data_IF_134427118801
#
_entry.id   IF_134427118801
#
_cell.length_a   1.000
_cell.length_b   1.000
_cell.length_c   1.000
_cell.angle_alpha   90.00
_cell.angle_beta   90.00
_cell.angle_gamma   90.00
#
_symmetry.space_group_name_H-M   'P 1'
#
loop_
_entity.id
_entity.type
_entity.pdbx_description
1 polymer ?
#
# COMPACT_ATOMS: atom_id res chain seq x y z
N UNK A 1 -3.06 -28.53 -6.22
CA UNK A 1 -2.16 -28.44 -7.29
C UNK A 1 -1.23 -29.09 -6.74
N UNK A 2 -0.48 -30.06 -6.95
CA UNK A 2 1.11 -30.14 -7.00
C UNK A 2 2.43 -29.80 -7.47
N UNK A 3 2.97 -28.98 -6.69
CA UNK A 3 4.93 -28.76 -7.44
C UNK A 3 5.46 -29.69 -7.78
N UNK A 4 5.84 -30.25 -8.97
CA UNK A 4 6.49 -31.19 -9.35
C UNK A 4 7.79 -30.67 -9.62
N UNK A 5 8.22 -29.20 -10.20
CA UNK A 5 9.23 -29.14 -10.61
C UNK A 5 9.47 -27.19 -10.46
N UNK A 6 10.32 -26.52 -9.84
CA UNK A 6 10.40 -25.04 -9.80
C UNK A 6 10.92 -24.70 -8.63
N UNK A 7 10.53 -23.25 -7.88
CA UNK A 7 10.77 -22.46 -6.63
C UNK A 7 8.77 -22.81 -5.99
N UNK A 8 8.75 -22.82 -4.88
CA UNK A 8 7.38 -22.38 -4.34
C UNK A 8 6.99 -20.55 -4.70
N UNK A 9 5.79 -20.88 -5.26
CA UNK A 9 5.07 -19.74 -5.09
C UNK A 9 4.75 -18.98 -3.82
N UNK A 10 4.76 -17.71 -3.65
CA UNK A 10 4.76 -17.08 -2.70
C UNK A 10 6.37 -16.75 -1.94
N UNK A 11 7.26 -17.47 -2.01
CA UNK A 11 8.64 -17.38 -1.70
C UNK A 11 9.55 -16.17 -1.97
N UNK A 12 9.44 -15.42 -1.07
CA UNK A 12 10.63 -14.13 -1.51
C UNK A 12 11.71 -14.46 -2.29
N UNK A 13 12.29 -15.13 -1.99
CA UNK A 13 13.67 -15.88 -2.69
C UNK A 13 13.40 -16.45 -4.08
N UNK A 14 12.30 -17.05 -4.24
CA UNK A 14 11.67 -17.78 -5.54
C UNK A 14 11.68 -16.62 -6.47
N UNK A 15 10.53 -15.64 -6.08
CA UNK A 15 10.04 -14.20 -6.65
C UNK A 15 11.22 -13.71 -7.79
N UNK A 16 12.58 -13.38 -6.47
CA UNK A 16 13.89 -12.79 -7.33
C UNK A 16 14.32 -13.47 -8.21
N UNK A 17 14.50 -15.00 -7.73
CA UNK A 17 15.03 -15.70 -8.96
C UNK A 17 13.90 -16.16 -10.43
N UNK A 18 13.24 -15.68 -10.42
CA UNK A 18 12.51 -15.52 -11.54
C UNK A 18 12.47 -14.16 -12.11
N UNK A 19 12.40 -13.14 -11.43
CA UNK A 19 12.66 -11.78 -12.25
C UNK A 19 13.97 -11.92 -12.34
N UNK A 20 15.31 -12.32 -12.14
CA UNK A 20 16.34 -12.57 -12.87
C UNK A 20 16.32 -13.37 -14.09
N UNK A 21 15.87 -14.28 -14.21
CA UNK A 21 15.61 -15.19 -14.91
C UNK A 21 14.88 -14.68 -16.53
N UNK A 22 13.88 -13.79 -16.08
CA UNK A 22 12.88 -12.99 -16.80
C UNK A 22 13.36 -12.27 -17.48
N UNK A 23 14.38 -11.13 -16.63
CA UNK A 23 15.65 -9.89 -17.09
C UNK A 23 16.48 -10.49 -18.25
N UNK A 24 17.09 -11.60 -18.27
CA UNK A 24 18.14 -12.12 -18.69
C UNK A 24 16.99 -12.70 -20.09
N UNK A 25 16.06 -13.54 -20.15
CA UNK A 25 15.30 -13.39 -21.64
C UNK A 25 14.68 -12.98 -22.40
N UNK A 26 14.48 -11.55 -21.05
CA UNK A 26 13.33 -10.64 -22.01
C UNK A 26 14.70 -9.35 -22.77
N UNK A 27 15.79 -9.68 -22.30
CA UNK A 27 16.61 -9.09 -23.14
C UNK A 27 16.38 -8.59 -25.08
N UNK A 28 16.27 -9.52 -25.51
CA UNK A 28 16.65 -9.39 -27.23
C UNK A 28 14.87 -8.38 -27.21
N UNK A 29 13.65 -8.84 -26.10
CA UNK A 29 12.31 -8.02 -26.86
C UNK A 29 12.87 -6.65 -26.07
N UNK A 30 13.56 -6.15 -24.75
CA UNK A 30 13.75 -5.02 -24.56
C UNK A 30 14.68 -4.32 -25.26
N UNK A 31 15.86 -4.92 -26.12
CA UNK A 31 16.31 -3.89 -27.14
C UNK A 31 15.45 -3.38 -28.08
N UNK A 32 14.70 -4.55 -28.32
CA UNK A 32 13.97 -4.13 -29.68
C UNK A 32 13.33 -2.83 -29.97
N UNK A 33 12.51 -2.71 -28.79
CA UNK A 33 11.79 -1.87 -28.18
C UNK A 33 12.50 -0.53 -28.44
N UNK A 34 13.42 -0.66 -27.73
CA UNK A 34 14.23 0.60 -27.07
C UNK A 34 14.84 0.85 -28.55
N UNK A 35 15.35 0.35 -29.65
CA UNK A 35 15.65 0.51 -31.01
C UNK A 35 14.50 1.35 -31.87
N UNK A 36 13.15 0.51 -31.70
CA UNK A 36 11.88 1.55 -31.65
C UNK A 36 11.41 2.70 -30.89
N UNK A 37 11.86 2.74 -30.01
CA UNK A 37 11.57 3.54 -28.96
C UNK A 37 9.55 4.05 -28.95
N UNK A 38 9.73 2.22 -28.64
CA UNK A 38 8.01 1.90 -27.99
C UNK A 38 7.88 1.35 -26.54
N UNK A 39 7.29 1.72 -25.97
CA UNK A 39 7.23 0.87 -24.32
C UNK A 39 7.15 -0.53 -24.21
N UNK A 40 8.10 -0.79 -23.71
CA UNK A 40 7.93 -2.14 -22.80
C UNK A 40 7.83 -1.99 -21.24
N UNK A 41 7.13 -3.16 -20.65
CA UNK A 41 6.67 -2.68 -19.50
C UNK A 41 6.75 -4.14 -18.90
N UNK A 42 6.96 -4.56 -17.73
CA UNK A 42 6.66 -5.89 -16.95
C UNK A 42 6.33 -5.94 -15.73
N UNK A 43 4.95 -6.54 -15.16
CA UNK A 43 4.88 -6.39 -14.04
C UNK A 43 4.67 -7.96 -13.59
N UNK A 44 5.72 -8.34 -12.82
CA UNK A 44 5.76 -9.75 -12.13
C UNK A 44 5.73 -10.80 -13.92
N UNK A 45 4.70 -11.51 -13.86
CA UNK A 45 4.16 -12.41 -15.19
C UNK A 45 3.82 -11.39 -16.39
N UNK A 46 2.94 -10.21 -16.08
CA UNK A 46 2.22 -9.80 -17.01
C UNK A 46 3.17 -8.79 -17.85
N UNK A 47 3.39 -9.04 -19.33
CA UNK A 47 4.36 -7.92 -20.26
C UNK A 47 3.23 -7.34 -21.13
N UNK A 48 3.59 -6.00 -21.01
CA UNK A 48 2.85 -5.04 -22.27
C UNK A 48 3.85 -4.32 -22.51
N UNK A 49 3.36 -4.16 -24.32
CA UNK A 49 4.10 -3.89 -25.37
C UNK A 49 3.45 -2.39 -25.73
N UNK A 50 3.97 -1.35 -26.79
CA UNK A 50 3.88 -1.03 -28.05
C UNK A 50 4.30 -1.30 -29.30
N UNK A 51 3.74 -1.34 -30.05
CA UNK A 51 4.02 -1.09 -31.82
C UNK A 51 3.85 -0.40 -32.88
N UNK A 52 4.46 -0.28 -33.34
CA UNK A 52 4.30 0.56 -34.93
C UNK A 52 4.55 0.28 -36.33
N UNK A 53 4.86 -1.61 -35.73
CA UNK A 53 5.27 -2.06 -36.73
C UNK A 53 4.32 -2.78 -37.38
N UNK A 54 4.28 -3.67 -38.68
CA UNK A 54 3.17 -4.67 -39.70
C UNK A 54 2.85 -5.53 -38.57
N UNK A 55 1.76 -6.17 -38.47
CA UNK A 55 1.42 -7.10 -37.58
C UNK A 55 2.39 -8.54 -37.82
N UNK A 56 2.91 -9.00 -39.35
CA UNK A 56 3.33 -10.04 -39.28
C UNK A 56 5.31 -10.13 -39.08
N UNK A 57 5.21 -8.29 -38.71
CA UNK A 57 6.98 -8.27 -38.06
C UNK A 57 6.74 -8.55 -36.26
N UNK A 58 5.57 -7.96 -35.89
CA UNK A 58 5.97 -8.45 -34.64
C UNK A 58 5.34 -9.65 -34.06
N UNK A 59 4.80 -10.01 -34.76
CA UNK A 59 4.26 -11.69 -34.83
C UNK A 59 5.47 -12.52 -34.44
N UNK A 60 5.96 -12.78 -35.45
CA UNK A 60 7.50 -13.14 -36.14
C UNK A 60 8.44 -12.87 -34.84
N UNK A 61 8.49 -11.56 -34.12
CA UNK A 61 9.00 -11.36 -33.03
C UNK A 61 8.82 -12.37 -31.77
N UNK A 62 7.34 -12.15 -31.48
CA UNK A 62 7.15 -13.08 -30.22
C UNK A 62 7.02 -14.00 -30.28
N UNK A 63 6.65 -14.81 -32.08
CA UNK A 63 6.81 -16.24 -32.07
C UNK A 63 8.45 -16.75 -31.75
N UNK A 64 9.65 -15.90 -32.36
CA UNK A 64 10.98 -16.20 -31.64
C UNK A 64 11.21 -16.45 -30.61
N UNK A 65 10.86 -15.26 -29.59
CA UNK A 65 10.14 -15.32 -28.12
C UNK A 65 9.68 -16.14 -27.51
N UNK A 66 8.66 -16.84 -28.00
CA UNK A 66 7.84 -18.34 -27.21
C UNK A 66 9.05 -19.49 -27.87
N UNK A 67 9.73 -19.70 -28.52
CA UNK A 67 10.57 -20.54 -28.96
C UNK A 67 11.61 -20.13 -28.01
N UNK A 68 11.86 -19.01 -27.46
CA UNK A 68 13.80 -19.49 -26.94
C UNK A 68 13.72 -20.20 -26.13
N UNK A 69 12.65 -20.43 -25.46
CA UNK A 69 13.24 -21.22 -23.86
C UNK A 69 11.44 -22.35 -23.55
N UNK A 70 11.46 -23.83 -24.27
CA UNK A 70 10.96 -24.41 -23.89
C UNK A 70 10.09 -24.53 -22.63
N UNK A 71 10.64 -23.85 -21.78
CA UNK A 71 10.22 -23.72 -20.13
C UNK A 71 9.19 -22.49 -20.25
N UNK A 72 9.22 -21.65 -20.83
CA UNK A 72 8.38 -20.50 -21.15
C UNK A 72 7.42 -20.59 -22.07
N UNK A 73 5.99 -20.32 -21.55
CA UNK A 73 4.79 -20.10 -22.30
C UNK A 73 4.44 -18.95 -22.42
N UNK A 74 4.92 -18.05 -23.18
CA UNK A 74 4.46 -16.92 -23.64
C UNK A 74 2.92 -16.89 -24.55
N UNK A 75 1.52 -16.36 -24.01
CA UNK A 75 0.29 -16.10 -24.94
C UNK A 75 0.32 -14.79 -25.25
N UNK A 76 0.30 -14.35 -26.21
CA UNK A 76 -0.01 -12.69 -26.96
C UNK A 76 -1.00 -12.43 -27.16
N UNK A 77 -1.82 -11.25 -27.19
CA UNK A 77 -2.83 -10.50 -27.80
C UNK A 77 -2.32 -9.03 -28.02
N UNK A 78 -2.54 -9.14 -29.46
CA UNK A 78 -2.16 -7.95 -30.77
C UNK A 78 -3.58 -7.24 -30.69
N UNK A 79 -3.73 -5.97 -30.43
CA UNK A 79 -4.96 -5.39 -30.46
C UNK A 79 -5.02 -3.74 -30.12
N UNK A 80 -5.75 -3.20 -30.53
CA UNK A 80 -5.76 -1.88 -30.15
C UNK A 80 -6.48 -0.97 -28.89
N UNK A 81 -7.27 -2.26 -28.40
CA UNK A 81 -7.61 -1.64 -26.93
C UNK A 81 -6.99 -3.66 -26.06
N UNK A 82 -6.38 -3.47 -24.81
CA UNK A 82 -5.70 -4.57 -24.25
C UNK A 82 -6.12 -4.30 -22.73
N UNK A 83 -6.62 -5.32 -21.64
CA UNK A 83 -6.73 -5.42 -20.48
C UNK A 83 -5.11 -5.93 -20.37
N UNK A 84 -4.47 -4.61 -19.34
CA UNK A 84 -3.61 -5.18 -18.65
C UNK A 84 -3.36 -4.54 -17.16
N UNK A 85 -3.04 -5.57 -16.00
CA UNK A 85 -3.22 -4.97 -14.40
C UNK A 85 -4.68 -5.08 -14.13
N UNK A 86 -5.00 -4.21 -13.99
CA UNK A 86 -6.17 -3.44 -13.34
C UNK A 86 -6.80 -2.57 -14.55
N UNK A 87 -6.39 -2.27 -15.73
CA UNK A 87 -6.90 -1.31 -16.49
C UNK A 87 -7.22 -1.61 -17.91
N UNK A 88 -7.83 -1.07 -18.95
CA UNK A 88 -8.43 -1.16 -19.92
C UNK A 88 -7.14 -0.21 -20.86
N UNK A 89 -6.54 -0.54 -21.97
CA UNK A 89 -5.34 0.40 -22.71
C UNK A 89 -6.10 1.00 -24.17
N UNK A 90 -6.48 1.91 -24.64
CA UNK A 90 -6.70 2.03 -26.10
C UNK A 90 -5.96 3.23 -26.11
N UNK A 91 -4.97 2.21 -27.39
CA UNK A 91 -4.78 3.11 -28.63
C UNK A 91 -5.53 4.03 -29.32
N UNK A 92 -5.24 5.52 -29.16
CA UNK A 92 -6.16 6.36 -30.20
C UNK A 92 -4.94 7.13 -30.74
N UNK A 93 -4.47 6.69 -32.21
CA UNK A 93 -3.44 7.64 -33.11
C UNK A 93 -1.95 7.58 -32.54
N UNK A 94 -1.78 6.84 -31.72
CA UNK A 94 -0.45 6.86 -31.33
C UNK A 94 -0.86 7.76 -29.29
N UNK A 95 -1.64 8.14 -29.07
CA UNK A 95 -1.98 8.37 -27.95
C UNK A 95 -2.68 7.13 -26.89
N UNK A 96 -2.29 6.45 -26.26
CA UNK A 96 -2.69 5.53 -25.34
C UNK A 96 -3.18 6.40 -24.11
N UNK A 97 -4.60 6.09 -24.00
CA UNK A 97 -6.33 6.12 -23.46
C UNK A 97 -6.42 4.75 -22.39
N UNK A 98 -6.40 5.79 -20.65
CA UNK A 98 -6.75 4.37 -19.74
C UNK A 98 -7.78 4.39 -19.60
N UNK A 99 -8.67 3.17 -18.70
CA UNK A 99 -9.59 3.36 -18.39
C UNK A 99 -9.59 1.81 -17.54
N UNK A 100 -10.76 1.72 -16.24
CA UNK A 100 -10.32 0.64 -15.02
C UNK A 100 -11.06 -0.26 -15.89
N UNK A 101 -10.38 -1.00 -15.93
CA UNK A 101 -10.83 -2.50 -16.17
C UNK A 101 -11.65 -2.80 -14.95
N UNK A 102 -12.75 -4.13 -15.67
CA UNK A 102 -13.84 -4.41 -14.79
C UNK A 102 -14.09 -5.88 -15.37
N UNK A 103 -13.85 -7.42 -14.89
CA UNK A 103 -13.82 -8.58 -15.73
C UNK A 103 -15.42 -8.26 -15.10
N UNK A 104 -15.89 -8.88 -16.70
CA UNK A 104 -17.24 -9.18 -17.01
C UNK A 104 -17.92 -10.28 -15.71
N UNK A 105 -17.42 -11.12 -15.32
CA UNK A 105 -17.92 -11.90 -13.99
C UNK A 105 -17.92 -11.56 -12.59
N UNK A 106 -17.16 -9.92 -12.73
CA UNK A 106 -17.26 -9.74 -11.06
C UNK A 106 -18.58 -8.84 -11.24
N UNK A 107 -19.00 -9.48 -9.69
CA UNK A 107 -20.31 -8.83 -8.90
C UNK A 107 -19.93 -7.39 -8.50
N UNK A 108 -20.78 -6.83 -8.41
CA UNK A 108 -20.25 -5.06 -7.80
C UNK A 108 -19.94 -5.02 -6.62
N UNK A 109 -19.48 -5.71 -5.95
CA UNK A 109 -19.09 -6.16 -4.41
C UNK A 109 -18.15 -4.65 -3.75
N UNK A 110 -19.07 -4.32 -2.93
CA UNK A 110 -17.76 -3.46 -1.66
C UNK A 110 -18.04 -4.12 -0.78
N UNK A 111 -17.18 -4.05 0.84
CA UNK A 111 -18.00 -4.28 1.85
C UNK A 111 -19.26 -3.85 2.04
N UNK A 112 -20.26 -4.66 2.34
CA UNK A 112 -21.33 -3.80 2.79
C UNK A 112 -21.77 -3.56 4.11
N UNK A 113 -22.18 -1.86 3.41
CA UNK A 113 -22.39 -0.97 4.80
C UNK A 113 -22.95 -1.30 6.60
N UNK A 114 -23.74 -2.57 5.86
CA UNK A 114 -24.44 -3.47 7.42
C UNK A 114 -23.15 -4.07 8.10
N UNK A 115 -22.09 -4.34 7.72
CA UNK A 115 -21.39 -5.45 8.16
C UNK A 115 -20.69 -4.16 9.06
N UNK A 116 -20.05 -5.88 10.26
CA UNK A 116 -19.29 -5.11 11.62
C UNK A 116 -18.10 -4.80 11.46
N UNK A 117 -17.64 -3.96 10.65
CA UNK A 117 -16.23 -3.01 10.68
C UNK A 117 -16.22 -1.47 10.70
N UNK A 118 -15.19 -0.98 11.67
CA UNK A 118 -15.42 0.25 12.15
C UNK A 118 -15.60 1.18 10.65
N UNK A 119 -16.41 2.21 11.59
CA UNK A 119 -16.72 3.18 10.47
C UNK A 119 -15.29 3.76 9.26
N UNK A 120 -14.11 3.90 9.72
CA UNK A 120 -13.24 4.12 9.30
C UNK A 120 -13.25 3.28 7.69
N UNK A 121 -13.16 2.11 7.70
CA UNK A 121 -13.35 1.11 6.56
C UNK A 121 -14.29 1.39 5.38
N UNK A 122 -15.50 1.73 6.04
CA UNK A 122 -16.18 1.91 5.28
C UNK A 122 -16.95 3.44 4.66
N UNK A 123 -15.71 4.60 5.32
CA UNK A 123 -15.33 5.96 4.71
C UNK A 123 -13.94 5.95 3.94
N UNK A 124 -13.17 5.18 4.46
CA UNK A 124 -12.24 4.97 3.11
C UNK A 124 -12.39 3.79 1.88
N UNK A 125 -13.18 2.95 1.83
CA UNK A 125 -13.41 2.47 0.40
C UNK A 125 -14.21 3.49 -0.78
N UNK A 126 -14.96 4.50 -0.57
CA UNK A 126 -15.40 5.39 -1.53
C UNK A 126 -14.33 5.88 -1.74
N UNK A 127 -13.58 6.35 -0.73
CA UNK A 127 -12.02 7.35 -1.15
C UNK A 127 -11.26 6.62 -2.38
N UNK A 128 -10.63 5.63 -1.94
CA UNK A 128 -9.71 4.84 -2.22
C UNK A 128 -10.29 4.53 -3.62
N UNK A 129 -11.74 3.83 -3.60
CA UNK A 129 -11.91 3.88 -5.24
C UNK A 129 -11.92 4.60 -6.54
N UNK A 130 -12.17 6.20 -5.73
CA UNK A 130 -12.10 7.31 -6.40
C UNK A 130 -10.83 8.01 -6.83
N UNK A 131 -9.66 7.62 -5.98
CA UNK A 131 -8.59 7.94 -5.68
C UNK A 131 -7.72 6.48 -7.21
N UNK A 132 -8.32 5.24 -6.75
CA UNK A 132 -8.42 4.67 -8.00
C UNK A 132 -8.33 5.58 -9.63
N UNK A 133 -9.50 5.67 -9.88
CA UNK A 133 -10.22 5.66 -10.93
C UNK A 133 -9.54 6.96 -10.98
N UNK A 134 -9.16 8.14 -10.76
CA UNK A 134 -8.42 9.08 -10.79
C UNK A 134 -6.69 8.99 -11.50
N UNK A 135 -6.54 8.00 -10.77
CA UNK A 135 -5.10 7.57 -10.97
C UNK A 135 -5.26 6.74 -12.36
N UNK A 136 -5.86 5.54 -12.19
CA UNK A 136 -5.71 4.75 -13.76
C UNK A 136 -6.68 6.04 -15.16
N UNK A 137 -7.82 6.24 -14.97
CA UNK A 137 -8.45 6.87 -16.15
C UNK A 137 -7.68 7.66 -16.64
N UNK A 138 -7.39 8.07 -18.05
CA UNK A 138 -6.60 9.23 -18.40
C UNK A 138 -7.38 10.26 -19.16
N UNK A 139 -8.96 10.59 -18.83
CA UNK A 139 -9.39 11.76 -19.21
C UNK A 139 -10.75 11.50 -18.31
N UNK A 140 -11.35 12.81 -18.48
CA UNK A 140 -12.95 13.03 -17.38
C UNK A 140 -13.93 12.21 -17.48
N UNK A 141 -14.17 11.83 -18.82
CA UNK A 141 -15.00 11.13 -18.91
C UNK A 141 -14.77 9.54 -18.78
N UNK A 142 -13.91 9.04 -19.08
CA UNK A 142 -13.63 7.67 -18.13
C UNK A 142 -13.66 7.70 -16.66
N UNK A 143 -13.19 8.98 -16.14
CA UNK A 143 -12.82 9.31 -14.66
C UNK A 143 -14.89 9.28 -14.20
N UNK A 144 -16.02 10.17 -14.73
CA UNK A 144 -17.06 10.27 -14.68
C UNK A 144 -18.18 8.68 -14.66
N UNK A 145 -17.92 7.71 -15.74
CA UNK A 145 -18.34 6.72 -16.10
C UNK A 145 -17.61 5.60 -14.99
N UNK A 146 -16.57 5.60 -14.35
CA UNK A 146 -15.95 4.53 -12.90
C UNK A 146 -17.03 5.38 -11.85
N UNK A 147 -17.00 6.85 -11.93
CA UNK A 147 -17.45 7.44 -10.67
C UNK A 147 -18.63 7.07 -10.39
N UNK A 148 -19.45 6.61 -11.65
CA UNK A 148 -21.15 6.80 -11.75
C UNK A 148 -20.82 4.93 -10.86
N UNK A 149 -20.32 4.07 -11.72
CA UNK A 149 -19.93 2.78 -11.51
C UNK A 149 -19.39 2.48 -10.13
N UNK A 150 -18.86 3.35 -9.32
CA UNK A 150 -18.72 3.11 -8.31
C UNK A 150 -19.82 4.21 -7.56
N UNK A 151 -20.92 4.74 -7.38
CA UNK A 151 -21.60 5.23 -6.59
C UNK A 151 -22.89 3.98 -6.72
N UNK A 152 -23.06 3.53 -8.03
CA UNK A 152 -24.34 2.55 -7.91
C UNK A 152 -23.50 0.93 -7.27
N UNK A 153 -22.21 0.63 -7.53
CA UNK A 153 -21.95 -0.08 -6.44
C UNK A 153 -22.05 -0.10 -5.37
N UNK A 154 -21.82 0.95 -4.48
CA UNK A 154 -22.27 1.33 -3.10
C UNK A 154 -23.52 0.92 -3.02
N UNK A 155 -24.24 1.99 -3.50
CA UNK A 155 -25.89 1.96 -3.37
C UNK A 155 -26.14 0.43 -3.61
N UNK A 156 -25.88 -0.50 -4.17
CA UNK A 156 -26.48 -1.76 -4.33
C UNK A 156 -25.51 -2.49 -3.12
N UNK A 157 -24.61 -2.00 -2.07
CA UNK A 157 -24.11 -2.65 -1.64
C UNK A 157 -24.67 -1.77 0.48
N UNK A 158 -25.75 -1.38 0.17
CA UNK A 158 -26.71 -0.48 1.05
C UNK A 158 -25.97 0.51 1.76
N UNK A 159 -24.84 1.38 1.24
CA UNK A 159 -24.37 2.62 2.15
C UNK A 159 -25.43 3.66 1.51
N UNK A 160 -25.43 4.52 2.40
CA UNK A 160 -26.54 5.65 2.85
C UNK A 160 -26.06 6.38 1.76
N UNK A 161 -27.28 6.99 0.57
CA UNK A 161 -26.82 8.27 -0.33
C UNK A 161 -26.11 9.53 0.28
N UNK A 162 -26.68 9.95 1.46
CA UNK A 162 -26.13 10.95 2.15
C UNK A 162 -24.28 10.66 2.52
N UNK A 163 -24.22 9.32 2.91
CA UNK A 163 -22.94 9.11 3.00
C UNK A 163 -22.07 8.68 2.09
N UNK A 164 -22.55 8.37 0.73
CA UNK A 164 -21.64 8.70 -0.64
C UNK A 164 -21.71 9.60 -1.13
N UNK A 165 -22.49 10.72 -0.98
CA UNK A 165 -22.04 12.10 -1.18
C UNK A 165 -21.01 12.75 -0.08
N UNK A 166 -20.80 12.56 0.89
CA UNK A 166 -20.31 13.09 1.60
C UNK A 166 -18.95 12.78 1.51
N UNK A 167 -18.40 10.97 1.50
CA UNK A 167 -17.45 10.85 0.78
C UNK A 167 -16.71 10.98 -0.32
N UNK A 168 -17.44 11.50 -1.14
CA UNK A 168 -17.51 11.78 -2.51
C UNK A 168 -16.76 13.34 -2.60
N UNK A 169 -17.18 14.24 -2.03
CA UNK A 169 -17.44 15.21 -1.86
C UNK A 169 -15.54 15.80 -0.79
N UNK A 170 -15.74 15.20 0.21
CA UNK A 170 -14.26 15.16 0.73
C UNK A 170 -13.40 14.32 0.03
N UNK A 171 -13.16 13.61 -1.21
CA UNK A 171 -12.25 13.32 -1.83
C UNK A 171 -11.82 14.54 -2.77
N UNK A 172 -12.69 15.01 -3.53
CA UNK A 172 -12.37 16.31 -4.71
C UNK A 172 -11.70 17.37 -3.38
N UNK A 173 -12.45 17.73 -2.25
CA UNK A 173 -11.94 18.88 -1.12
C UNK A 173 -10.64 18.33 -0.82
N UNK A 174 -10.29 17.48 -0.31
CA UNK A 174 -9.06 16.56 0.21
C UNK A 174 -7.87 17.14 -1.24
N UNK A 175 -7.94 17.17 -2.50
CA UNK A 175 -7.28 16.77 -3.65
C UNK A 175 -7.52 18.01 -3.62
N UNK A 176 -8.43 18.95 -3.44
CA UNK A 176 -8.44 20.85 -4.32
C UNK A 176 -8.94 20.26 -5.27
N UNK A 177 -9.83 19.75 -5.71
CA UNK A 177 -10.49 18.99 -7.46
C UNK A 177 -12.13 19.99 -6.92
N UNK A 178 -12.48 20.35 -6.29
CA UNK A 178 -13.58 21.23 -6.69
C UNK A 178 -14.14 21.28 -7.90
N UNK A 179 -13.57 22.32 -8.66
CA UNK A 179 -13.73 22.53 -10.11
C UNK A 179 -14.51 21.78 -10.52
N UNK A 180 -13.54 20.49 -10.71
CA UNK A 180 -14.40 19.51 -11.20
C UNK A 180 -15.45 18.83 -11.70
N UNK A 181 -16.32 18.95 -9.86
CA UNK A 181 -17.41 18.89 -9.77
C UNK A 181 -18.25 19.90 -10.13
N UNK A 182 -17.77 21.07 -10.59
CA UNK A 182 -18.38 22.47 -10.67
C UNK A 182 -18.73 22.53 -12.32
N UNK A 183 -17.69 22.65 -13.18
CA UNK A 183 -17.29 22.92 -14.61
C UNK A 183 -17.26 21.71 -15.38
N UNK A 184 -17.09 20.72 -15.15
CA UNK A 184 -16.59 19.46 -16.04
C UNK A 184 -15.46 19.69 -16.50
N UNK A 185 -14.35 19.87 -16.35
CA UNK A 185 -13.13 20.65 -17.01
C UNK A 185 -12.22 19.69 -17.11
N UNK A 186 -11.15 19.17 -18.34
CA UNK A 186 -10.88 18.58 -18.72
C UNK A 186 -9.23 19.21 -18.41
N UNK A 187 -9.09 20.24 -18.06
CA UNK A 187 -7.87 20.84 -18.62
C UNK A 187 -7.73 20.48 -16.82
N UNK A 188 -8.52 20.82 -15.68
CA UNK A 188 -8.83 20.50 -14.99
C UNK A 188 -8.42 19.32 -14.40
N UNK A 189 -8.57 18.17 -14.98
CA UNK A 189 -8.86 16.86 -14.67
C UNK A 189 -7.51 16.48 -14.85
N UNK A 190 -6.70 16.76 -15.56
CA UNK A 190 -5.26 16.44 -16.75
C UNK A 190 -3.92 16.91 -15.49
N UNK A 191 -4.50 17.45 -14.26
CA UNK A 191 -3.53 18.09 -13.16
C UNK A 191 -3.87 17.09 -12.10
N UNK A 192 -4.78 16.23 -12.07
CA UNK A 192 -5.53 15.19 -10.89
C UNK A 192 -4.81 14.32 -10.72
N UNK A 193 -4.80 13.09 -11.85
CA UNK A 193 -3.71 12.14 -11.72
C UNK A 193 -2.41 12.06 -11.23
N UNK A 194 -1.82 13.27 -12.15
CA UNK A 194 -0.73 13.60 -12.20
C UNK A 194 -0.17 14.07 -10.19
N UNK A 195 -1.04 14.70 -10.05
CA UNK A 195 -0.42 15.24 -8.59
C UNK A 195 -0.97 13.97 -7.48
N UNK A 196 -2.08 12.87 -8.19
CA UNK A 196 -2.27 11.91 -6.81
C UNK A 196 -1.07 10.75 -7.26
N UNK A 197 -0.16 10.69 -8.26
CA UNK A 197 1.06 9.88 -8.36
C UNK A 197 1.83 10.19 -7.68
N UNK A 198 2.48 11.32 -7.92
CA UNK A 198 3.70 12.04 -6.48
C UNK A 198 3.34 12.50 -5.66
N UNK A 199 1.92 12.31 -4.96
CA UNK A 199 1.60 12.00 -3.35
C UNK A 199 2.53 10.85 -3.13
N UNK A 200 3.10 11.41 -1.60
CA UNK A 200 3.88 10.59 -0.94
C UNK A 200 3.50 9.68 -0.44
N UNK A 201 4.10 8.07 -0.52
CA UNK A 201 2.98 7.51 0.75
C UNK A 201 3.16 7.62 1.99
N UNK A 202 2.31 7.13 3.04
CA UNK A 202 2.26 7.25 4.30
C UNK A 202 3.87 7.04 4.87
N UNK A 203 4.47 5.81 4.04
CA UNK A 203 5.44 5.49 4.46
C UNK A 203 6.69 6.27 3.80
N UNK A 204 6.47 7.02 2.89
CA UNK A 204 7.49 7.86 2.41
C UNK A 204 7.34 9.24 3.13
N UNK A 205 6.00 9.42 3.68
CA UNK A 205 5.38 10.66 4.76
C UNK A 205 6.25 10.73 6.35
N UNK A 206 5.88 9.11 6.61
CA UNK A 206 6.73 9.14 7.29
C UNK A 206 8.27 8.85 7.64
N UNK A 207 9.07 8.66 6.62
CA UNK A 207 10.50 8.30 6.27
C UNK A 207 10.57 10.30 5.88
N UNK A 208 10.21 10.66 5.19
CA UNK A 208 10.59 12.19 5.10
C UNK A 208 10.37 13.44 6.35
N UNK A 209 9.59 12.88 7.59
CA UNK A 209 9.26 13.32 8.60
C UNK A 209 9.71 13.24 9.78
N UNK A 210 10.43 11.52 9.71
CA UNK A 210 11.78 10.57 10.23
C UNK A 210 13.18 11.46 9.67
N UNK A 211 13.18 11.79 8.60
CA UNK A 211 14.62 12.32 7.94
C UNK A 211 14.56 13.81 8.63
N UNK A 212 13.39 14.82 8.42
CA UNK A 212 13.40 16.03 9.05
C UNK A 212 13.30 15.97 10.21
N UNK A 213 12.98 15.04 10.87
CA UNK A 213 13.23 15.21 12.96
C UNK A 213 14.50 14.65 12.91
N UNK A 214 15.42 13.73 12.47
CA UNK A 214 16.78 13.24 11.72
C UNK A 214 17.81 14.67 11.73
N UNK A 215 17.40 15.41 10.75
CA UNK A 215 17.77 16.66 10.51
C UNK A 215 17.89 18.21 11.34
N UNK A 216 17.42 18.15 12.73
CA UNK A 216 16.91 18.13 13.77
C UNK A 216 17.71 17.90 15.31
N UNK A 217 17.82 16.02 14.96
CA UNK A 217 18.64 15.58 15.78
C UNK A 217 18.71 13.90 15.26
N UNK A 218 19.60 12.90 15.33
CA UNK A 218 19.28 11.67 14.65
C UNK A 218 19.07 10.35 15.81
N UNK A 219 17.36 9.65 15.69
CA UNK A 219 17.48 9.34 16.61
C UNK A 219 18.05 7.96 16.94
N UNK A 220 19.28 7.70 16.57
CA UNK A 220 20.34 6.15 17.44
C UNK A 220 21.95 7.25 17.79
N UNK A 221 21.70 8.46 17.91
CA UNK A 221 22.98 8.99 18.54
C UNK A 221 22.54 9.96 19.66
N UNK A 222 21.11 10.20 20.09
CA UNK A 222 21.22 10.63 21.08
C UNK A 222 21.69 9.49 22.43
N UNK A 223 23.19 9.99 22.54
CA UNK A 223 23.40 9.58 23.94
C UNK A 223 22.71 10.37 24.56
N UNK A 224 21.88 9.55 25.47
CA UNK A 224 21.46 10.12 26.57
C UNK A 224 22.77 9.90 27.14
N UNK A 225 22.75 11.02 28.17
CA UNK A 225 24.40 10.89 29.41
C UNK A 225 24.08 9.07 29.94
N UNK A 226 24.09 8.27 29.77
CA UNK A 226 24.56 7.36 30.10
C UNK A 226 25.69 6.83 30.98
N UNK A 227 25.58 7.19 32.41
CA UNK A 227 27.02 6.45 33.19
C UNK A 227 26.85 5.39 31.99
N UNK A 228 28.08 4.77 31.84
CA UNK A 228 28.76 3.61 30.89
C UNK A 228 28.49 2.18 31.89
N UNK A 229 27.90 2.87 32.65
CA UNK A 229 28.36 1.79 33.85
C UNK A 229 26.64 1.16 34.61
N UNK A 230 25.62 1.48 33.68
CA UNK A 230 24.10 1.26 34.07
C UNK A 230 23.42 1.38 33.18
N UNK A 231 22.34 0.11 32.34
CA UNK A 231 22.00 -0.16 31.62
C UNK A 231 19.94 -0.32 32.14
N UNK A 232 19.13 0.47 31.37
CA UNK A 232 18.18 0.33 31.70
C UNK A 232 17.15 -0.60 30.64
N UNK A 233 16.29 -1.78 31.26
CA UNK A 233 15.48 -2.67 30.87
C UNK A 233 13.96 -2.37 30.99
N UNK A 234 13.13 -1.62 30.02
CA UNK A 234 11.88 -1.75 30.33
C UNK A 234 11.02 -3.36 30.42
N UNK A 235 10.11 -3.30 31.01
CA UNK A 235 9.60 -4.33 31.79
C UNK A 235 8.02 -3.92 31.65
N UNK A 236 7.53 -4.74 30.75
CA UNK A 236 5.44 -4.73 30.75
C UNK A 236 4.98 -6.05 31.31
N UNK A 237 3.95 -5.59 32.51
CA UNK A 237 3.73 -6.20 33.67
C UNK A 237 2.06 -6.87 32.70
N UNK A 238 2.10 -7.53 32.26
CA UNK A 238 1.07 -8.39 31.75
C UNK A 238 0.86 -9.79 31.55
N UNK A 239 1.28 -10.79 32.75
CA UNK A 239 0.53 -11.93 32.66
C UNK A 239 0.81 -12.97 34.14
N UNK A 240 0.51 -13.16 35.31
CA UNK A 240 1.02 -13.87 36.31
C UNK A 240 2.12 -13.38 37.33
N UNK A 241 1.78 -14.30 38.22
CA UNK A 241 2.52 -14.12 39.83
C UNK A 241 3.96 -13.99 39.23
N UNK A 242 4.68 -13.29 38.95
CA UNK A 242 6.21 -13.27 39.29
C UNK A 242 6.93 -11.90 40.15
N UNK A 243 6.38 -11.77 41.20
CA UNK A 243 7.31 -10.73 42.18
C UNK A 243 8.66 -11.18 42.24
N UNK A 244 8.94 -12.63 41.63
CA UNK A 244 10.21 -12.96 41.42
C UNK A 244 10.93 -12.84 40.19
N UNK A 245 10.39 -12.13 39.36
CA UNK A 245 10.51 -11.98 37.71
C UNK A 245 12.29 -11.39 37.65
N UNK A 246 12.28 -10.38 38.73
CA UNK A 246 13.76 -9.62 38.90
C UNK A 246 15.04 -10.39 39.16
N UNK A 247 14.44 -11.62 40.03
CA UNK A 247 15.43 -12.22 40.49
C UNK A 247 15.40 -13.29 39.95
N UNK A 248 15.10 -13.82 39.01
CA UNK A 248 15.16 -14.93 37.66
C UNK A 248 16.22 -14.35 36.58
N UNK A 249 15.24 -13.46 36.12
CA UNK A 249 16.32 -11.83 35.29
C UNK A 249 18.06 -12.07 35.82
N UNK A 250 18.11 -11.46 36.80
CA UNK A 250 19.00 -11.25 37.00
C UNK A 250 20.36 -12.47 36.93
N UNK A 251 19.73 -13.41 37.96
CA UNK A 251 20.52 -15.09 37.63
C UNK A 251 20.18 -14.97 36.12
N UNK A 252 19.57 -15.59 35.54
CA UNK A 252 19.88 -15.83 33.83
C UNK A 252 20.70 -15.00 33.26
N UNK A 253 20.90 -13.60 33.57
CA UNK A 253 21.66 -12.82 33.28
C UNK A 253 23.38 -12.54 33.40
N UNK A 254 23.28 -13.35 34.96
CA UNK A 254 24.60 -13.66 35.28
C UNK A 254 25.50 -14.76 34.96
N UNK A 255 24.28 -15.99 34.72
CA UNK A 255 24.30 -16.91 33.93
C UNK A 255 24.92 -17.00 32.98
N UNK A 256 24.37 -15.95 31.91
CA UNK A 256 24.84 -16.38 30.65
C UNK A 256 25.53 -15.36 29.94
N UNK A 257 25.89 -14.29 30.65
CA UNK A 257 26.18 -12.72 29.48
C UNK A 257 27.14 -12.14 30.69
N UNK A 258 27.55 -12.88 32.35
CA UNK A 258 28.63 -12.26 33.01
C UNK A 258 29.59 -13.48 33.35
N UNK A 259 30.81 -13.28 32.78
CA UNK A 259 31.89 -13.88 33.21
C UNK A 259 33.43 -12.99 32.97
N UNK A 260 34.28 -13.63 33.49
CA UNK A 260 35.91 -13.31 33.21
C UNK A 260 36.34 -12.96 31.92
N UNK A 261 36.13 -11.23 31.69
CA UNK A 261 36.48 -10.36 30.44
C UNK A 261 35.05 -9.97 29.83
N UNK A 262 34.36 -10.53 30.42
CA UNK A 262 33.00 -9.96 29.43
C UNK A 262 32.98 -8.35 29.76
N UNK A 263 32.85 -7.49 28.90
CA UNK A 263 32.43 -6.48 28.96
C UNK A 263 31.31 -5.98 29.74
N UNK A 264 30.24 -6.60 30.55
CA UNK A 264 28.99 -6.47 30.70
C UNK A 264 29.28 -6.94 32.07
N UNK A 265 30.32 -7.53 32.20
CA UNK A 265 30.92 -7.69 33.72
C UNK A 265 30.26 -6.24 34.80
N UNK A 266 31.00 -4.79 33.88
CA UNK A 266 31.14 -4.07 34.41
C UNK A 266 29.85 -2.96 34.69
N UNK A 267 28.69 -3.37 34.01
CA UNK A 267 27.44 -2.72 34.04
C UNK A 267 26.04 -3.52 35.09
N UNK A 268 25.91 -2.32 35.28
CA UNK A 268 24.53 -2.89 36.46
C UNK A 268 23.32 -2.71 35.62
N UNK A 269 22.28 -3.44 35.75
CA UNK A 269 21.26 -3.76 35.67
C UNK A 269 20.41 -3.21 36.07
N UNK A 270 19.58 -2.19 35.35
CA UNK A 270 18.31 -1.48 36.10
C UNK A 270 16.97 -2.00 35.36
N UNK A 271 15.95 -3.21 35.62
CA UNK A 271 14.53 -2.96 35.20
C UNK A 271 13.95 -1.61 35.78
N UNK A 272 13.12 -1.39 34.20
CA UNK A 272 11.93 -0.19 34.81
C UNK A 272 10.38 -0.73 34.51
N UNK A 273 9.38 -0.40 35.51
CA UNK A 273 8.59 -0.79 35.00
C UNK A 273 7.82 -0.06 34.03
N UNK A 274 7.55 -0.69 32.59
CA UNK A 274 6.52 0.29 31.60
C UNK A 274 5.11 0.18 32.16
N UNK A 275 4.67 1.46 33.51
CA UNK A 275 3.24 1.26 33.16
C UNK A 275 2.44 1.61 31.89
N UNK A 276 1.37 0.93 32.01
CA UNK A 276 0.34 0.89 30.81
C UNK A 276 -0.47 2.51 31.53
N UNK A 277 -0.41 3.31 30.45
CA UNK A 277 -1.43 4.15 30.70
C UNK A 277 -2.49 4.38 31.30
N UNK A 278 -3.11 4.26 32.23
CA UNK A 278 -4.35 3.53 32.74
C UNK A 278 -5.68 4.50 32.09
N UNK A 279 -6.49 3.66 31.74
CA UNK A 279 -8.24 4.56 31.36
C UNK A 279 -8.81 5.85 32.21
N UNK A 280 -8.14 5.80 33.04
CA UNK A 280 -8.39 6.68 33.67
C UNK A 280 -7.74 8.11 33.46
N UNK A 281 -6.50 8.42 32.20
CA UNK A 281 -5.88 9.44 31.88
C UNK A 281 -6.84 9.78 30.62
N UNK A 282 -7.68 8.67 30.14
CA UNK A 282 -8.71 9.21 28.96
C UNK A 282 -10.11 9.65 29.80
N UNK A 283 -10.37 9.28 30.90
CA UNK A 283 -11.67 10.30 31.82
C UNK A 283 -11.06 11.78 31.88
N UNK A 284 -11.78 12.28 31.31
CA UNK A 284 -12.40 14.05 31.17
C UNK A 284 -12.23 14.29 32.86
N UNK A 285 -11.04 15.38 32.94
CA UNK A 285 -10.58 16.16 34.12
C UNK A 285 -11.83 17.14 34.47
N UNK A 286 -12.87 17.13 33.86
CA UNK A 286 -14.09 17.86 34.70
C UNK A 286 -15.18 17.12 34.75
N UNK A 287 -15.35 17.75 36.30
CA UNK A 287 -16.41 17.15 37.28
C UNK A 287 -17.54 17.37 37.05
N UNK A 288 -18.29 16.00 36.42
CA UNK A 288 -20.12 16.23 35.45
C UNK A 288 -20.69 16.96 36.53
N UNK A 289 -21.43 18.04 36.23
CA UNK A 289 -22.96 18.47 36.88
C UNK A 289 -23.16 17.70 37.92
N UNK A 290 -23.57 17.99 39.06
CA UNK A 290 -24.17 17.78 40.27
C UNK A 290 -25.37 16.92 39.94
N UNK A 291 -26.18 17.46 38.65
CA UNK A 291 -27.71 17.06 38.20
C UNK A 291 -27.87 15.93 37.74
N UNK A 292 -26.54 15.55 37.74
CA UNK A 292 -26.69 14.24 37.06
C UNK A 292 -26.68 13.08 38.30
N UNK A 293 -26.36 13.25 39.78
CA UNK A 293 -25.99 12.39 40.58
C UNK A 293 -27.93 12.39 41.34
N UNK A 294 -28.60 13.20 41.02
CA UNK A 294 -30.10 13.99 41.73
C UNK A 294 -31.03 13.16 40.47
N UNK A 295 -31.28 11.70 40.79
CA UNK A 295 -32.41 10.16 40.35
C UNK A 295 -33.36 11.28 41.20
N UNK A 296 -34.46 12.44 40.55
CA UNK A 296 -36.09 12.77 41.35
C UNK A 296 -36.41 11.83 41.08
N UNK A 297 -37.05 11.47 42.62
CA UNK A 297 -37.90 10.52 43.11
C UNK A 297 -39.30 11.37 42.89
#
# INVERSE_FOLDING_TARGET
>A
YQQKRGGAMGSAFTQVYANIYMLEWEQDLIRHQADKHEIYGRYIDDIFMTTNEPLDEITKELDNAAQKDVNIKIKFKISQSIEFLDMTITNHNGILKTSIYHKPTADPYYLPYTSDHPNRIHRNIPYNALQRAARLCSNLHAFHSERLRIEVTLLLNNYPPKFITNQFLRFFQVNRADVLIKRSDEQSYQILPQKLLYQPTLCETQNKNNEKKVALLPPILEIKPWDSKVMYIPYKFETGTTSKFPQHFLQWWKKNYVYPGSPANRIRIRLIPTINKTLQQFFIQKKPSKTILTIQK
#
